data_IF_529257944670
#
_entry.id   IF_529257944670
#
_cell.length_a   1.000
_cell.length_b   1.000
_cell.length_c   1.000
_cell.angle_alpha   90.00
_cell.angle_beta   90.00
_cell.angle_gamma   90.00
#
_symmetry.space_group_name_H-M   'P 1'
#
loop_
_entity.id
_entity.type
_entity.pdbx_description
1 polymer ?
#
# COMPACT_ATOMS: atom_id res chain seq x y z
N UNK A 1 -20.33 8.92 -14.54
CA UNK A 1 -19.47 8.13 -13.98
C UNK A 1 -17.55 7.21 -14.41
N UNK A 2 -16.36 7.36 -14.09
CA UNK A 2 -15.57 7.29 -15.00
C UNK A 2 -15.55 5.55 -14.76
N UNK A 3 -15.85 5.01 -16.04
CA UNK A 3 -15.60 3.23 -16.57
C UNK A 3 -14.46 2.72 -15.62
N UNK A 4 -14.89 1.55 -14.60
CA UNK A 4 -13.66 0.86 -14.29
C UNK A 4 -13.22 0.21 -15.34
N UNK A 5 -11.41 -0.09 -15.22
CA UNK A 5 -10.48 -0.83 -15.66
C UNK A 5 -10.96 -2.60 -15.84
N UNK A 6 -11.04 -3.59 -16.17
CA UNK A 6 -11.13 -4.57 -15.99
C UNK A 6 -10.28 -5.40 -14.89
N UNK A 7 -9.24 -4.77 -14.56
CA UNK A 7 -8.17 -5.00 -14.05
C UNK A 7 -8.75 -4.60 -12.56
N UNK A 8 -8.95 -3.43 -12.35
CA UNK A 8 -9.88 -2.92 -11.17
C UNK A 8 -11.18 -3.44 -10.86
N UNK A 9 -12.24 -3.96 -11.82
CA UNK A 9 -12.97 -4.68 -11.57
C UNK A 9 -12.93 -5.62 -11.05
N UNK A 10 -12.32 -6.78 -11.73
CA UNK A 10 -11.38 -7.80 -11.00
C UNK A 10 -10.96 -7.85 -9.55
N UNK A 11 -10.24 -6.91 -8.76
CA UNK A 11 -9.75 -6.47 -8.05
C UNK A 11 -10.75 -6.18 -6.52
N UNK A 12 -11.98 -5.11 -7.68
CA UNK A 12 -12.84 -4.80 -6.22
C UNK A 12 -14.20 -6.19 -6.46
N UNK A 13 -13.76 -7.39 -7.08
CA UNK A 13 -14.74 -8.29 -6.64
C UNK A 13 -14.24 -8.97 -5.21
N UNK A 14 -12.86 -8.63 -4.21
CA UNK A 14 -12.36 -9.57 -3.33
C UNK A 14 -13.12 -8.80 -1.80
N UNK A 15 -12.97 -8.92 -1.41
CA UNK A 15 -13.26 -8.36 -0.10
C UNK A 15 -12.53 -8.09 0.25
N UNK A 16 -12.11 -6.40 1.44
CA UNK A 16 -11.12 -6.00 1.87
C UNK A 16 -10.21 -6.64 2.23
N UNK A 17 -10.46 -7.52 3.32
CA UNK A 17 -8.93 -8.36 3.82
C UNK A 17 -8.55 -8.85 2.67
N UNK A 18 -8.82 -9.40 2.06
CA UNK A 18 -8.61 -10.47 0.80
C UNK A 18 -7.30 -8.85 -0.20
N UNK A 19 -8.19 -7.98 -0.11
CA UNK A 19 -7.42 -6.54 -1.24
C UNK A 19 -6.27 -6.04 -0.19
N UNK A 20 -5.70 -5.70 0.98
CA UNK A 20 -5.27 -5.33 1.44
C UNK A 20 -4.23 -6.75 1.88
N UNK A 21 -4.24 -8.21 2.10
CA UNK A 21 -3.10 -9.19 1.87
C UNK A 21 -2.70 -8.85 0.35
N UNK A 22 -3.30 -8.73 -0.93
CA UNK A 22 -2.63 -8.33 -2.04
C UNK A 22 -1.41 -7.03 -1.50
N UNK A 23 -2.29 -5.88 -0.98
CA UNK A 23 -0.74 -4.72 -0.47
C UNK A 23 0.03 -5.06 0.50
N UNK A 24 -0.12 -6.12 0.94
CA UNK A 24 1.07 -6.69 2.26
C UNK A 24 2.09 -7.16 1.34
N UNK A 25 1.02 -8.21 0.20
CA UNK A 25 2.02 -9.12 -0.35
C UNK A 25 2.93 -7.97 -1.22
N UNK A 26 2.31 -7.11 -1.78
CA UNK A 26 3.57 -6.24 -2.98
C UNK A 26 4.75 -5.62 -0.96
N UNK A 27 4.23 -4.82 -0.42
CA UNK A 27 5.34 -4.01 0.11
C UNK A 27 5.94 -5.21 0.79
N UNK A 28 5.74 -6.70 1.23
CA UNK A 28 7.12 -7.74 2.12
C UNK A 28 7.73 -7.79 0.49
N UNK A 29 7.43 -8.24 -0.70
CA UNK A 29 7.94 -7.81 -2.33
C UNK A 29 9.44 -6.38 -2.29
N UNK A 30 8.78 -5.43 -2.00
CA UNK A 30 8.92 -3.94 -1.76
C UNK A 30 9.94 -4.23 -0.89
N UNK A 31 10.13 -4.45 0.33
CA UNK A 31 10.96 -4.44 1.41
C UNK A 31 11.82 -5.68 1.31
N UNK A 32 12.01 -6.54 0.64
CA UNK A 32 12.87 -7.56 0.36
C UNK A 32 13.92 -7.20 -0.82
N UNK A 33 13.08 -6.31 -1.78
CA UNK A 33 13.98 -5.73 -2.58
C UNK A 33 14.98 -4.05 -2.04
N UNK A 34 14.58 -3.53 -1.03
CA UNK A 34 15.22 -2.66 -0.37
C UNK A 34 16.58 -3.27 -0.10
N UNK A 35 16.61 -4.98 1.03
CA UNK A 35 17.45 -5.35 1.82
C UNK A 35 18.74 -6.07 0.91
N UNK A 36 18.21 -6.42 -0.56
CA UNK A 36 18.56 -7.62 -1.75
C UNK A 36 19.45 -6.97 -2.88
N UNK A 37 20.00 -7.37 -3.12
CA UNK A 37 20.64 -6.42 -4.41
C UNK A 37 19.72 -6.58 -5.92
N UNK A 38 18.59 -5.98 -5.36
CA UNK A 38 17.36 -6.06 -6.38
C UNK A 38 17.53 -5.16 -7.15
N UNK A 39 16.47 -5.15 -8.62
CA UNK A 39 16.68 -4.27 -9.60
C UNK A 39 15.82 -3.26 -9.47
N UNK A 40 16.08 -2.11 -9.36
CA UNK A 40 14.83 -1.03 -9.45
C UNK A 40 13.84 -1.04 -10.13
N UNK A 41 14.20 -1.16 -11.30
CA UNK A 41 13.53 -1.31 -12.18
C UNK A 41 12.17 -2.26 -11.75
N UNK A 42 11.93 -3.24 -10.76
CA UNK A 42 11.16 -4.22 -10.71
C UNK A 42 10.51 -3.51 -9.90
N UNK A 43 10.91 -2.56 -9.08
CA UNK A 43 10.10 -2.57 -7.80
C UNK A 43 9.18 -0.88 -8.21
N UNK A 44 9.75 -0.48 -9.19
CA UNK A 44 8.60 0.29 -9.63
C UNK A 44 7.11 0.18 -9.87
N UNK A 45 6.98 -0.59 -10.29
CA UNK A 45 5.80 -1.40 -11.10
C UNK A 45 4.95 -2.18 -9.55
N UNK A 46 5.62 -2.52 -8.89
CA UNK A 46 4.50 -2.59 -7.16
C UNK A 46 4.45 -1.74 -6.61
N UNK A 47 5.25 -0.43 -7.01
CA UNK A 47 5.24 0.73 -6.14
C UNK A 47 3.73 1.55 -6.23
N UNK A 48 3.43 1.52 -7.73
CA UNK A 48 3.08 1.95 -8.66
C UNK A 48 1.19 1.35 -8.82
N UNK A 49 1.44 0.09 -8.85
CA UNK A 49 0.12 -1.15 -8.61
C UNK A 49 -0.51 -0.74 -7.12
N UNK A 50 0.38 -0.58 -5.85
CA UNK A 50 0.07 -0.41 -4.47
C UNK A 50 -0.48 0.82 -4.20
N UNK A 51 -0.51 1.76 -5.16
CA UNK A 51 -1.26 2.74 -4.97
C UNK A 51 -2.89 2.43 -5.73
N UNK A 52 -3.04 1.89 -6.30
CA UNK A 52 -3.96 1.72 -7.33
C UNK A 52 -4.81 0.60 -5.93
N UNK A 53 -4.09 -0.44 -5.86
CA UNK A 53 -4.53 -1.28 -4.66
C UNK A 53 -5.35 -0.41 -3.82
N UNK A 54 -4.66 0.83 -2.72
CA UNK A 54 -5.17 1.57 -2.17
C UNK A 54 -6.44 2.33 -2.54
N UNK A 55 -6.33 2.80 -3.26
CA UNK A 55 -7.10 3.71 -4.07
C UNK A 55 -8.86 3.21 -4.30
N UNK A 56 -8.75 1.65 -4.65
CA UNK A 56 -9.78 0.54 -5.17
C UNK A 56 -10.10 0.01 -3.32
N UNK A 57 -9.22 0.10 -2.63
CA UNK A 57 -10.17 -0.71 -1.29
C UNK A 57 -10.56 0.30 -0.40
N UNK A 58 -10.12 1.90 -0.42
CA UNK A 58 -9.97 2.77 0.49
C UNK A 58 -11.75 3.19 0.69
N UNK A 59 -13.00 2.97 -0.74
CA UNK A 59 -14.01 3.43 -1.08
C UNK A 59 -14.65 2.25 -0.30
N UNK A 60 -14.41 1.33 -0.15
CA UNK A 60 -15.77 0.54 0.87
C UNK A 60 -15.16 0.26 2.44
N UNK A 61 -13.68 0.35 2.60
CA UNK A 61 -13.47 0.65 4.05
C UNK A 61 -14.60 1.54 4.43
N UNK A 62 -14.67 3.34 3.88
CA UNK A 62 -15.37 4.34 4.23
C UNK A 62 -16.73 3.97 4.09
N UNK A 63 -17.56 3.20 3.06
CA UNK A 63 -18.73 2.93 2.84
C UNK A 63 -19.06 1.87 4.44
N UNK A 64 -18.01 1.53 4.98
CA UNK A 64 -17.84 0.19 6.15
C UNK A 64 -17.80 1.37 7.45
N UNK A 65 -17.68 2.10 7.34
CA UNK A 65 -17.49 3.56 8.49
C UNK A 65 -16.09 3.10 9.19
N UNK A 66 -15.18 2.36 8.50
CA UNK A 66 -13.63 2.22 8.74
C UNK A 66 -12.81 3.47 8.31
N UNK A 67 -13.43 4.65 8.80
CA UNK A 67 -12.52 6.11 8.31
C UNK A 67 -11.08 6.23 9.12
N UNK A 68 -10.87 5.74 9.68
CA UNK A 68 -9.57 5.69 10.82
C UNK A 68 -8.25 5.24 10.11
N UNK A 69 -9.02 3.64 9.96
CA UNK A 69 -8.16 3.00 8.84
C UNK A 69 -8.02 3.34 7.42
N UNK A 70 -9.01 4.07 6.94
CA UNK A 70 -8.75 4.31 5.65
C UNK A 70 -7.71 5.54 5.51
N UNK A 71 -7.95 6.44 5.82
CA UNK A 71 -6.89 7.59 6.54
C UNK A 71 -5.49 6.92 6.80
N UNK A 72 -5.48 6.16 7.08
CA UNK A 72 -4.00 5.71 7.03
C UNK A 72 -3.15 4.89 5.97
N UNK A 73 -4.59 4.37 4.99
CA UNK A 73 -3.93 3.65 3.82
C UNK A 73 -3.79 5.10 2.42
N UNK A 74 -4.36 6.59 2.96
CA UNK A 74 -4.26 7.11 2.45
C UNK A 74 -3.12 7.61 2.74
N UNK A 75 -2.36 7.72 3.62
CA UNK A 75 -0.98 7.98 4.10
C UNK A 75 -0.13 7.34 3.72
N UNK A 76 0.20 6.47 3.63
CA UNK A 76 0.73 4.71 2.81
C UNK A 76 0.83 5.46 1.10
N UNK A 77 -0.42 5.71 0.54
CA UNK A 77 -0.41 6.06 -0.81
C UNK A 77 0.11 7.48 -1.01
N UNK A 78 0.49 8.65 0.30
CA UNK A 78 1.18 9.81 0.02
C UNK A 78 2.85 9.31 -0.07
N UNK A 79 2.96 8.06 1.02
CA UNK A 79 4.69 7.88 0.77
C UNK A 79 4.70 7.37 -0.31
N UNK A 80 4.21 6.24 -0.74
CA UNK A 80 4.62 5.74 -2.44
C UNK A 80 4.13 6.72 -3.29
N UNK A 81 3.60 7.49 -3.42
CA UNK A 81 3.81 8.80 -4.52
C UNK A 81 4.71 10.01 -3.87
N UNK A 82 5.14 10.34 -2.75
CA UNK A 82 6.40 10.98 -3.09
C UNK A 82 7.80 9.69 -3.21
N UNK A 83 8.04 8.92 -3.09
CA UNK A 83 8.61 8.18 -3.54
C UNK A 83 9.14 8.09 -4.97
N UNK A 84 7.70 7.96 -5.62
CA UNK A 84 7.69 8.02 -7.56
C UNK A 84 8.46 8.95 -7.62
N UNK A 85 8.43 10.51 -6.88
CA UNK A 85 9.04 11.68 -7.18
C UNK A 85 10.33 11.85 -7.04
N UNK A 86 11.09 11.52 -6.28
CA UNK A 86 12.23 11.10 -5.48
C UNK A 86 13.32 10.00 -5.46
N UNK A 87 13.04 9.10 -6.65
CA UNK A 87 12.98 7.92 -6.59
C UNK A 87 14.84 7.49 -7.14
N UNK A 88 15.19 8.88 -7.62
CA UNK A 88 16.77 8.70 -8.24
C UNK A 88 17.69 9.25 -6.90
N UNK A 89 17.11 9.92 -6.19
CA UNK A 89 17.73 10.94 -5.01
C UNK A 89 17.43 9.15 -3.51
N UNK A 90 16.35 9.16 -3.25
CA UNK A 90 16.50 7.54 -2.48
C UNK A 90 16.87 5.88 -3.08
N UNK A 91 17.51 6.37 -4.23
CA UNK A 91 17.92 4.85 -4.82
C UNK A 91 19.96 5.77 -4.84
N UNK A 92 20.12 6.29 -4.79
CA UNK A 92 21.45 6.66 -4.79
C UNK A 92 21.87 7.36 -3.40
N UNK A 93 21.12 7.37 -2.56
CA UNK A 93 21.38 7.78 -0.60
C UNK A 93 21.46 6.77 -0.02
N UNK A 94 22.13 6.10 0.75
CA UNK A 94 21.94 4.83 1.55
C UNK A 94 21.21 5.19 2.63
N UNK A 95 21.47 6.61 3.30
CA UNK A 95 20.36 6.80 4.18
C UNK A 95 19.02 6.77 3.67
N UNK A 96 18.60 7.28 2.53
CA UNK A 96 17.31 7.33 2.73
C UNK A 96 16.63 5.54 2.05
N UNK A 97 17.19 4.85 1.38
CA UNK A 97 17.23 3.69 1.10
C UNK A 97 17.04 3.01 2.79
N UNK A 98 17.85 3.18 3.68
CA UNK A 98 17.48 2.46 4.93
C UNK A 98 16.22 3.50 5.26
N UNK A 99 15.74 4.45 5.40
CA UNK A 99 14.59 5.01 6.09
C UNK A 99 13.29 4.09 5.25
N UNK A 100 13.36 4.35 3.73
CA UNK A 100 12.52 3.83 2.87
C UNK A 100 12.28 2.15 3.12
N UNK A 101 13.32 1.69 3.60
CA UNK A 101 13.27 0.40 4.18
C UNK A 101 12.48 0.12 5.02
N UNK A 102 12.39 0.71 6.58
CA UNK A 102 11.89 1.17 7.49
C UNK A 102 10.63 1.27 7.32
N UNK A 103 10.23 2.45 7.00
CA UNK A 103 9.06 2.92 6.13
C UNK A 103 8.26 1.51 5.52
N UNK A 104 8.64 0.60 4.75
CA UNK A 104 8.47 -0.19 4.22
C UNK A 104 7.80 -1.08 5.18
N UNK A 105 8.61 -1.84 6.16
CA UNK A 105 8.51 -2.68 7.47
C UNK A 105 7.58 -1.81 8.38
N UNK A 106 7.40 -0.91 8.73
CA UNK A 106 6.37 -0.87 9.19
C UNK A 106 4.73 -0.32 8.51
N UNK A 107 4.71 -0.08 7.30
CA UNK A 107 3.47 -0.47 6.74
C UNK A 107 3.54 -1.57 6.38
N UNK A 108 3.52 -2.64 6.27
CA UNK A 108 3.60 -4.02 5.85
C UNK A 108 2.86 -4.70 6.95
N UNK A 109 3.56 -4.31 8.33
CA UNK A 109 3.44 -4.41 10.04
C UNK A 109 1.65 -3.81 9.79
N UNK A 110 1.44 -2.86 9.73
CA UNK A 110 0.52 -1.69 9.85
C UNK A 110 -0.69 -2.04 8.75
N UNK A 111 -0.71 -2.88 7.52
CA UNK A 111 -1.67 -3.31 6.64
C UNK A 111 -2.00 -4.57 7.17
N UNK A 112 -1.39 -5.67 7.35
CA UNK A 112 -1.42 -6.89 8.26
C UNK A 112 -2.26 -6.64 9.29
N UNK A 113 -2.03 -5.85 9.98
CA UNK A 113 -2.42 -5.61 11.41
C UNK A 113 -4.64 -4.93 10.97
N UNK A 114 -4.44 -4.19 10.01
CA UNK A 114 -6.23 -3.76 9.29
C UNK A 114 -6.97 -4.99 8.61
N UNK A 115 -5.73 -5.61 7.87
CA UNK A 115 -6.50 -7.20 7.68
C UNK A 115 -6.95 -7.89 8.51
N UNK A 116 -6.77 -7.89 9.29
CA UNK A 116 -6.44 -9.17 10.45
C UNK A 116 -7.57 -8.74 11.72
N UNK A 117 -7.93 -7.60 11.45
CA UNK A 117 -9.06 -6.64 12.80
C UNK A 117 -10.20 -6.06 12.61
N UNK A 118 -11.29 -6.66 13.07
CA UNK A 118 -12.70 -6.10 12.82
C UNK A 118 -12.70 -4.59 13.18
N UNK A 119 -13.34 -3.62 12.12
CA UNK A 119 -13.57 -2.49 12.35
C UNK A 119 -13.87 -1.79 13.76
N UNK A 120 -13.32 -1.00 14.28
CA UNK A 120 -13.61 -0.56 15.69
C UNK A 120 -15.10 0.08 15.40
N UNK A 121 -16.19 -0.98 15.80
CA UNK A 121 -17.42 -1.07 16.07
C UNK A 121 -17.93 0.66 17.02
N UNK A 122 -17.90 1.91 16.63
CA UNK A 122 -18.23 3.04 17.55
C UNK A 122 -19.51 2.95 18.70
N UNK A 123 -18.91 2.46 19.97
CA UNK A 123 -19.99 2.32 21.20
C UNK A 123 -20.25 3.89 20.97
N UNK A 124 -22.12 3.83 20.47
CA UNK A 124 -22.20 5.26 20.42
C UNK A 124 -22.65 5.62 22.74
#
# INVERSE_FOLDING_TARGET
>A
MIQMTPEQKNFTQDDVTTRLHHLANHLSQIQSMWVGDSSRDLMLPLVKESRYFIEWTVPDMVKADDIDRACELVDLVRLLTNWLFDWDNIWSDAEQKQSASLETSYWLRRVLEISGTEPESMSA
#
